data_IF_993300705147
#
_entry.id   IF_993300705147
#
_cell.length_a   1.000
_cell.length_b   1.000
_cell.length_c   1.000
_cell.angle_alpha   90.00
_cell.angle_beta   90.00
_cell.angle_gamma   90.00
#
_symmetry.space_group_name_H-M   'P 1'
#
loop_
_entity.id
_entity.type
_entity.pdbx_description
1 polymer ?
#
# COMPACT_ATOMS: atom_id res chain seq x y z
N UNK A 1 -3.22 44.81 9.44
CA UNK A 1 -3.71 43.47 10.03
C UNK A 1 -4.25 42.14 9.03
N UNK A 2 -4.81 42.60 7.60
CA UNK A 2 -4.88 41.74 6.23
C UNK A 2 -3.68 40.65 6.29
N UNK A 3 -2.34 41.27 6.18
CA UNK A 3 -1.15 40.51 5.94
C UNK A 3 -0.79 39.42 6.95
N UNK A 4 -1.35 39.66 8.21
CA UNK A 4 -0.73 38.95 9.67
C UNK A 4 -2.31 37.55 9.21
N UNK A 5 -3.48 38.14 9.01
CA UNK A 5 -4.25 37.07 8.45
C UNK A 5 -4.14 36.17 8.01
N UNK A 6 -3.90 36.93 6.70
CA UNK A 6 -3.47 36.07 5.55
C UNK A 6 -2.66 34.87 6.07
N UNK A 7 -1.31 35.51 6.54
CA UNK A 7 0.05 34.75 7.22
C UNK A 7 -0.52 33.15 7.85
N UNK A 8 -1.67 33.69 8.72
CA UNK A 8 -1.81 32.22 9.46
C UNK A 8 -3.41 31.63 8.72
N UNK A 9 -4.09 32.08 8.02
CA UNK A 9 -4.83 31.53 7.35
C UNK A 9 -3.80 30.34 6.32
N UNK A 10 -3.19 31.11 5.66
CA UNK A 10 -1.86 30.11 4.70
C UNK A 10 -1.13 29.11 5.36
N UNK A 11 -0.93 29.83 6.60
CA UNK A 11 -0.15 28.92 7.55
C UNK A 11 -0.35 27.04 7.66
N UNK A 12 0.56 26.19 7.36
CA UNK A 12 0.24 25.40 7.75
C UNK A 12 -0.82 24.44 8.62
N UNK A 13 -0.27 25.24 9.68
CA UNK A 13 -0.76 24.84 11.46
C UNK A 13 -2.20 25.32 11.27
N UNK A 14 -2.36 26.34 10.58
CA UNK A 14 -4.53 26.60 10.18
C UNK A 14 -5.08 25.55 9.34
N UNK A 15 -4.11 24.93 8.65
CA UNK A 15 -5.04 24.02 7.89
C UNK A 15 -4.71 22.79 7.69
N UNK A 16 -4.20 22.35 9.45
CA UNK A 16 -4.20 20.65 9.67
C UNK A 16 -5.65 20.65 9.64
N UNK A 17 -5.96 19.27 9.42
CA UNK A 17 -7.47 18.53 9.34
C UNK A 17 -6.70 17.25 10.53
N UNK A 18 -8.04 17.08 11.53
CA UNK A 18 -7.44 15.80 12.08
C UNK A 18 -7.70 14.72 12.08
N UNK A 19 -7.52 14.13 10.49
CA UNK A 19 -7.02 13.14 9.58
C UNK A 19 -6.25 13.14 9.33
N UNK A 20 -5.50 14.25 9.02
CA UNK A 20 -3.94 14.18 8.68
C UNK A 20 -2.90 14.14 10.05
N UNK A 21 -3.24 14.59 11.12
CA UNK A 21 -2.44 14.18 12.44
C UNK A 21 -2.57 12.64 12.42
N UNK A 22 -4.01 11.93 12.71
CA UNK A 22 -3.80 10.35 12.94
C UNK A 22 -2.93 10.27 11.57
N UNK A 23 -2.86 10.49 10.30
CA UNK A 23 -2.06 9.44 9.45
C UNK A 23 -0.35 9.77 9.41
N UNK A 24 -0.47 11.18 9.86
CA UNK A 24 1.36 10.93 10.43
C UNK A 24 1.68 10.78 11.30
N UNK A 25 0.65 10.14 12.73
CA UNK A 25 0.60 9.14 13.63
C UNK A 25 1.32 7.59 13.27
N UNK A 26 0.51 7.63 12.64
CA UNK A 26 0.15 6.03 11.17
C UNK A 26 1.91 6.33 11.05
N UNK A 27 2.46 7.22 10.09
CA UNK A 27 3.33 7.29 9.16
C UNK A 27 4.78 7.08 9.93
N UNK A 28 4.76 8.03 11.26
CA UNK A 28 5.75 7.49 12.02
C UNK A 28 6.00 6.48 12.63
N UNK A 29 4.40 5.81 12.89
CA UNK A 29 4.10 3.90 13.70
C UNK A 29 5.54 3.28 12.37
N UNK A 30 4.74 3.28 10.75
CA UNK A 30 5.61 2.49 10.00
C UNK A 30 6.93 2.97 10.24
N UNK A 31 7.50 4.14 9.95
CA UNK A 31 8.90 4.27 10.42
C UNK A 31 9.31 3.84 11.24
N UNK A 32 9.29 4.06 11.94
CA UNK A 32 9.29 3.21 13.76
C UNK A 32 9.67 1.56 13.62
N UNK A 33 8.49 0.89 12.58
CA UNK A 33 8.61 -0.44 12.59
C UNK A 33 9.47 -1.02 11.14
N UNK A 34 9.87 -0.10 10.76
CA UNK A 34 10.68 -0.07 9.42
C UNK A 34 11.88 0.19 9.89
N UNK A 35 12.54 0.88 10.44
CA UNK A 35 13.79 1.04 10.96
C UNK A 35 14.45 0.53 12.37
N UNK A 36 13.08 0.68 13.17
CA UNK A 36 14.06 0.09 14.60
C UNK A 36 13.40 -1.31 14.47
N UNK A 37 12.68 -2.26 14.27
CA UNK A 37 12.10 -3.26 14.25
C UNK A 37 12.35 -4.11 12.87
N UNK A 38 12.96 -3.04 11.99
CA UNK A 38 13.14 -3.90 10.29
C UNK A 38 12.48 -4.73 9.63
N UNK A 39 11.37 -4.56 9.87
CA UNK A 39 9.97 -5.55 9.07
C UNK A 39 10.30 -4.71 7.74
N UNK A 40 10.51 -5.25 7.13
CA UNK A 40 10.76 -4.76 5.51
C UNK A 40 11.04 -3.74 5.27
N UNK A 41 12.22 -3.07 5.43
CA UNK A 41 12.97 -2.24 5.98
C UNK A 41 12.70 -1.38 4.44
N UNK A 42 13.11 -2.14 3.35
CA UNK A 42 13.09 -1.83 1.72
C UNK A 42 11.58 -1.00 1.71
N UNK A 43 10.25 -1.44 1.91
CA UNK A 43 9.08 -0.93 1.10
C UNK A 43 8.85 0.18 2.27
N UNK A 44 8.63 -0.57 4.00
CA UNK A 44 7.92 0.01 4.74
C UNK A 44 8.43 0.71 4.88
N UNK A 45 9.68 1.76 4.90
CA UNK A 45 10.03 3.11 4.95
C UNK A 45 9.90 3.86 3.79
N UNK A 46 9.75 3.85 2.97
CA UNK A 46 9.67 4.51 1.55
C UNK A 46 8.29 4.56 1.56
N UNK A 47 7.38 3.16 1.85
CA UNK A 47 5.86 3.86 2.22
C UNK A 47 5.30 4.72 2.92
N UNK A 48 6.07 4.72 4.18
CA UNK A 48 6.06 5.52 5.75
C UNK A 48 6.95 6.90 5.39
N UNK A 49 7.32 6.95 4.84
CA UNK A 49 7.77 8.64 4.42
C UNK A 49 6.94 8.79 3.10
N UNK A 50 6.95 8.26 2.13
CA UNK A 50 5.56 8.50 1.50
C UNK A 50 4.44 9.60 2.15
N UNK A 51 3.40 8.31 2.81
CA UNK A 51 2.58 8.65 3.51
C UNK A 51 2.88 9.98 4.57
N UNK A 52 4.27 10.20 5.08
CA UNK A 52 4.32 11.78 5.87
C UNK A 52 4.55 12.84 4.69
N UNK A 53 4.90 12.42 3.47
CA UNK A 53 4.74 13.46 2.46
C UNK A 53 3.57 14.06 1.69
N UNK A 54 2.43 13.10 1.85
CA UNK A 54 1.00 13.21 1.34
C UNK A 54 0.35 13.79 2.27
N UNK A 55 0.70 13.50 3.67
CA UNK A 55 -0.21 13.94 4.50
C UNK A 55 0.44 15.80 5.63
N UNK A 56 1.21 16.23 4.55
CA UNK A 56 1.72 17.23 5.28
C UNK A 56 0.62 18.52 4.67
N UNK A 57 0.03 19.05 5.55
CA UNK A 57 -0.79 20.34 5.31
C UNK A 57 -0.52 21.86 4.16
N UNK A 58 -1.33 21.74 3.44
CA UNK A 58 -1.10 23.05 2.38
C UNK A 58 -0.11 22.70 1.39
N UNK A 59 0.68 21.50 1.79
CA UNK A 59 1.96 21.04 -0.01
C UNK A 59 0.97 20.24 -0.68
N UNK A 60 0.43 19.76 -0.68
CA UNK A 60 -0.71 19.50 -2.02
C UNK A 60 -0.03 18.32 -2.61
N UNK A 61 1.10 17.39 -1.96
CA UNK A 61 2.17 16.76 -2.89
C UNK A 61 1.99 15.92 -3.79
N UNK A 62 0.84 14.80 -2.93
CA UNK A 62 -0.01 13.73 -3.04
C UNK A 62 -1.03 13.92 -4.40
N UNK A 63 -1.94 15.11 -4.60
CA UNK A 63 -2.74 15.54 -5.57
C UNK A 63 -2.50 16.49 -6.47
N UNK A 64 -3.29 16.78 -8.05
CA UNK A 64 -3.20 17.37 -8.74
C UNK A 64 -1.58 16.69 -9.24
N UNK A 65 -0.98 18.19 -9.88
CA UNK A 65 0.21 17.56 -10.45
C UNK A 65 1.58 17.75 -9.25
N UNK A 66 0.88 17.17 -8.42
CA UNK A 66 1.88 17.10 -7.36
C UNK A 66 3.04 15.65 -7.45
N UNK A 67 4.37 16.07 -6.88
CA UNK A 67 5.09 15.14 -7.45
C UNK A 67 5.10 13.50 -7.02
N UNK A 68 4.15 13.25 -5.95
CA UNK A 68 3.78 12.11 -5.81
C UNK A 68 2.37 11.97 -6.35
N UNK A 69 2.18 12.66 -6.93
CA UNK A 69 0.83 11.82 -7.85
C UNK A 69 1.14 11.74 -9.17
N UNK A 70 2.52 12.38 -9.79
CA UNK A 70 2.78 12.17 -11.26
C UNK A 70 3.77 10.91 -10.22
N UNK A 71 4.17 10.65 -9.65
CA UNK A 71 5.04 8.82 -9.30
C UNK A 71 3.97 8.14 -9.22
N UNK A 72 2.73 8.45 -8.76
CA UNK A 72 1.80 7.14 -8.94
C UNK A 72 1.37 7.05 -9.94
N UNK A 73 0.71 8.02 -11.06
CA UNK A 73 0.26 7.69 -12.07
C UNK A 73 1.18 7.34 -13.30
N UNK A 74 2.41 7.39 -13.08
CA UNK A 74 3.66 6.89 -13.99
C UNK A 74 3.80 5.54 -13.54
N UNK A 75 4.17 5.25 -12.33
CA UNK A 75 4.69 3.94 -11.21
C UNK A 75 3.66 2.74 -11.34
N UNK A 76 2.31 3.47 -11.17
CA UNK A 76 1.91 2.58 -10.37
C UNK A 76 0.23 2.24 -11.50
N UNK A 77 -0.27 3.28 -11.59
CA UNK A 77 -0.94 3.31 -12.46
C UNK A 77 -0.95 2.26 -14.07
N UNK A 78 0.16 2.56 -14.33
CA UNK A 78 0.25 1.97 -15.32
C UNK A 78 0.91 0.48 -15.43
N UNK A 79 1.10 0.23 -14.07
CA UNK A 79 1.43 -1.31 -13.30
C UNK A 79 3.13 -1.28 -14.06
N UNK A 80 3.97 -0.26 -14.42
CA UNK A 80 5.27 -0.09 -14.34
C UNK A 80 6.16 -0.61 -13.20
N UNK A 81 5.92 -0.07 -11.89
CA UNK A 81 6.78 -0.62 -10.65
C UNK A 81 6.65 -1.50 -10.16
N UNK A 82 5.68 -2.12 -10.10
CA UNK A 82 5.01 -3.65 -9.58
C UNK A 82 5.60 -4.50 -10.74
N UNK A 83 5.61 -4.59 -11.95
CA UNK A 83 5.89 -5.42 -12.82
C UNK A 83 7.64 -5.33 -12.44
N UNK A 84 8.70 -4.21 -12.57
CA UNK A 84 9.58 -4.23 -12.84
C UNK A 84 10.52 -4.20 -11.66
N UNK A 85 9.57 -4.44 -9.83
CA UNK A 85 9.94 -5.07 -9.27
C UNK A 85 10.13 -6.73 -9.00
N UNK A 86 8.85 -6.95 -9.82
CA UNK A 86 8.67 -8.50 -9.65
C UNK A 86 9.39 -9.42 -10.72
N UNK A 87 9.66 -8.35 -11.63
CA UNK A 87 10.99 -9.07 -12.36
C UNK A 87 12.39 -9.19 -11.84
N UNK A 88 12.53 -7.94 -11.22
CA UNK A 88 13.84 -8.08 -10.11
C UNK A 88 13.80 -9.26 -9.06
N UNK A 89 12.55 -9.71 -8.38
CA UNK A 89 12.18 -10.70 -7.48
C UNK A 89 12.57 -11.72 -7.90
N UNK A 90 11.68 -12.13 -9.23
CA UNK A 90 12.28 -13.42 -10.09
C UNK A 90 13.69 -13.84 -11.04
N UNK A 91 14.60 -12.43 -10.70
CA UNK A 91 15.70 -12.86 -11.29
C UNK A 91 16.75 -13.30 -10.28
N UNK A 92 16.62 -12.49 -9.12
CA UNK A 92 17.03 -13.02 -7.79
C UNK A 92 16.73 -14.33 -7.17
N UNK A 93 15.57 -15.33 -7.79
CA UNK A 93 15.23 -16.33 -7.36
C UNK A 93 15.88 -17.62 -7.35
N UNK A 94 16.24 -18.56 -6.84
CA UNK A 94 16.96 -19.47 -6.82
C UNK A 94 16.05 -20.48 -6.67
N UNK A 95 15.57 -21.11 -8.45
CA UNK A 95 15.16 -22.37 -8.52
C UNK A 95 15.53 -23.72 -7.84
N UNK A 96 17.01 -23.80 -7.68
CA UNK A 96 17.53 -25.39 -7.67
C UNK A 96 16.88 -26.07 -6.66
N UNK A 97 16.64 -25.46 -5.36
CA UNK A 97 15.83 -26.32 -4.13
C UNK A 97 14.13 -26.74 -5.12
N UNK A 98 13.22 -25.90 -5.91
CA UNK A 98 12.17 -26.11 -6.01
C UNK A 98 12.28 -27.52 -7.38
N UNK A 99 13.44 -27.51 -8.34
CA UNK A 99 13.02 -28.25 -9.26
C UNK A 99 14.06 -29.84 -8.50
N UNK A 100 14.70 -29.72 -7.31
CA UNK A 100 15.45 -30.72 -6.42
C UNK A 100 14.34 -31.69 -5.83
N UNK A 101 13.45 -30.69 -5.53
CA UNK A 101 12.38 -31.55 -4.91
C UNK A 101 10.64 -30.81 -5.35
N UNK A 102 10.01 -31.52 -6.73
CA UNK A 102 8.99 -30.72 -6.92
C UNK A 102 7.80 -31.03 -6.16
N UNK A 103 8.36 -32.11 -4.97
CA UNK A 103 7.03 -31.89 -3.94
C UNK A 103 6.51 -30.93 -2.77
N UNK A 104 7.68 -30.20 -2.74
CA UNK A 104 7.83 -28.47 -2.78
C UNK A 104 6.69 -27.55 -3.34
N UNK A 105 6.48 -27.25 -4.44
CA UNK A 105 5.21 -26.82 -5.36
C UNK A 105 4.02 -26.98 -4.42
N UNK A 106 3.45 -27.88 -3.98
CA UNK A 106 2.49 -28.04 -3.30
C UNK A 106 2.57 -27.09 -1.43
N UNK A 107 3.45 -26.25 -1.28
CA UNK A 107 3.68 -25.58 0.01
C UNK A 107 3.04 -24.21 -0.78
N UNK A 108 3.14 -24.21 -2.02
CA UNK A 108 2.94 -22.95 -3.40
C UNK A 108 1.31 -22.77 -3.18
N UNK A 109 1.05 -24.35 -3.45
CA UNK A 109 -0.38 -24.40 -3.55
C UNK A 109 -1.24 -23.86 -2.20
N UNK A 110 -0.69 -24.07 -0.78
CA UNK A 110 -1.49 -23.93 0.38
C UNK A 110 -1.65 -22.32 0.66
N UNK A 111 -0.40 -21.66 -0.25
CA UNK A 111 -0.70 -20.60 -0.11
C UNK A 111 -1.76 -19.65 -1.11
N UNK A 112 -2.37 -20.40 -1.79
CA UNK A 112 -3.62 -19.70 -2.47
C UNK A 112 -4.70 -19.99 -1.27
N UNK A 113 -4.77 -21.05 -0.70
CA UNK A 113 -5.72 -20.94 0.25
C UNK A 113 -5.80 -19.86 1.25
N UNK A 114 -4.53 -19.25 1.74
CA UNK A 114 -4.68 -18.26 2.37
C UNK A 114 -5.21 -17.13 1.08
N UNK A 115 -5.03 -16.53 0.49
CA UNK A 115 -5.89 -15.60 -0.81
C UNK A 115 -7.30 -15.98 -0.51
N UNK A 116 -7.99 -17.41 -0.86
CA UNK A 116 -9.16 -17.62 -0.35
C UNK A 116 -10.03 -17.45 0.92
N UNK A 117 -9.40 -18.05 1.67
CA UNK A 117 -9.49 -17.45 3.18
C UNK A 117 -9.65 -15.61 3.45
N UNK A 118 -8.97 -15.15 3.30
CA UNK A 118 -9.19 -14.01 2.95
C UNK A 118 -10.06 -13.24 2.19
N UNK A 119 -10.38 -13.61 1.02
CA UNK A 119 -11.32 -13.47 0.48
C UNK A 119 -12.91 -13.69 0.83
N UNK A 120 -12.82 -15.13 1.15
CA UNK A 120 -14.31 -15.33 2.08
C UNK A 120 -14.40 -14.64 3.35
N UNK A 121 -13.33 -13.97 4.10
CA UNK A 121 -13.67 -13.36 5.10
C UNK A 121 -14.17 -12.22 4.79
N UNK A 122 -13.34 -11.27 4.05
CA UNK A 122 -13.74 -10.09 3.18
C UNK A 122 -15.61 -10.33 3.43
N UNK A 123 -15.43 -10.85 2.10
CA UNK A 123 -17.13 -11.09 1.72
C UNK A 123 -18.23 -11.68 2.69
N UNK A 124 -17.43 -12.35 3.88
CA UNK A 124 -18.53 -12.62 5.40
C UNK A 124 -18.18 -11.47 6.20
N UNK A 125 -17.71 -10.69 5.89
CA UNK A 125 -18.19 -9.29 6.72
C UNK A 125 -18.97 -8.27 6.11
N UNK A 126 -18.97 -8.52 5.37
CA UNK A 126 -19.91 -7.98 4.10
C UNK A 126 -21.63 -8.60 4.48
N UNK A 127 -21.37 -9.83 4.54
CA UNK A 127 -22.69 -10.84 4.79
C UNK A 127 -22.87 -10.20 6.38
N UNK A 128 -22.24 -10.54 6.93
CA UNK A 128 -22.46 -10.17 8.50
C UNK A 128 -23.00 -8.40 8.69
N UNK A 129 -22.98 -7.70 7.87
CA UNK A 129 -22.77 -6.02 8.10
C UNK A 129 -22.01 -4.84 8.60
N UNK A 130 -20.85 -5.49 8.97
CA UNK A 130 -19.51 -5.27 9.30
C UNK A 130 -18.80 -3.95 8.49
N UNK A 131 -18.59 -4.15 7.10
CA UNK A 131 -18.25 -3.57 6.37
C UNK A 131 -18.44 -4.23 5.11
N UNK A 132 -18.85 -3.12 4.19
CA UNK A 132 -19.24 -3.41 2.30
C UNK A 132 -18.21 -3.29 1.72
N UNK A 133 -17.89 -4.59 1.38
CA UNK A 133 -17.07 -4.75 0.08
C UNK A 133 -17.51 -5.44 -0.90
N UNK A 134 -17.38 -4.73 -2.21
CA UNK A 134 -17.87 -5.26 -3.23
C UNK A 134 -17.00 -6.57 -3.16
N UNK A 135 -17.35 -7.30 -4.78
CA UNK A 135 -16.53 -8.65 -5.01
C UNK A 135 -14.79 -8.02 -5.37
N UNK A 136 -14.86 -6.72 -5.94
CA UNK A 136 -13.03 -6.35 -6.94
C UNK A 136 -12.18 -6.19 -5.59
N UNK A 137 -13.01 -5.09 -4.23
CA UNK A 137 -12.26 -4.59 -3.02
C UNK A 137 -11.93 -6.00 -2.53
N UNK A 138 -12.56 -7.44 -1.83
CA UNK A 138 -13.02 -8.13 -1.66
C UNK A 138 -11.94 -8.88 -2.30
N UNK A 139 -11.65 -9.09 -3.76
CA UNK A 139 -10.53 -10.29 -4.02
C UNK A 139 -9.15 -9.16 -4.16
N UNK A 140 -9.18 -7.87 -4.08
CA UNK A 140 -7.88 -6.86 -3.60
C UNK A 140 -7.42 -7.27 -2.37
N UNK A 141 -8.10 -7.19 -1.39
CA UNK A 141 -7.97 -7.98 0.18
C UNK A 141 -7.69 -9.46 0.44
N UNK A 142 -8.27 -9.89 -0.36
CA UNK A 142 -7.29 -11.29 -0.79
C UNK A 142 -6.38 -11.72 -1.35
N UNK A 143 -5.49 -10.92 -1.80
CA UNK A 143 -4.28 -11.19 -2.50
C UNK A 143 -3.68 -10.69 -1.34
N UNK A 144 -3.46 -10.22 -0.34
CA UNK A 144 -2.72 -9.81 0.91
C UNK A 144 -2.29 -11.45 1.32
N UNK A 145 -3.62 -12.13 1.11
CA UNK A 145 -3.09 -13.82 1.92
C UNK A 145 -1.90 -14.62 1.05
N UNK A 146 -1.64 -13.93 -0.28
CA UNK A 146 -0.52 -14.71 -0.60
C UNK A 146 0.97 -14.65 -0.58
N UNK A 147 1.06 -13.53 0.82
CA UNK A 147 1.92 -12.92 1.24
C UNK A 147 3.66 -12.10 0.27
N UNK A 148 2.90 -11.96 -1.23
CA UNK A 148 3.70 -11.28 -2.53
C UNK A 148 3.25 -9.86 -2.20
N UNK A 149 4.00 -8.95 -1.61
CA UNK A 149 3.55 -7.82 -1.62
C UNK A 149 3.59 -6.92 -3.42
N UNK A 150 4.79 -7.23 -4.47
CA UNK A 150 4.24 -6.65 -5.71
C UNK A 150 3.02 -7.03 -6.78
N UNK A 151 2.64 -8.45 -5.97
CA UNK A 151 1.31 -9.22 -6.99
C UNK A 151 0.18 -8.38 -6.23
N UNK A 152 0.23 -7.92 -4.90
CA UNK A 152 -0.87 -7.28 -4.10
C UNK A 152 -1.05 -5.81 -4.58
N UNK A 153 0.39 -5.28 -4.74
CA UNK A 153 0.02 -3.74 -5.29
C UNK A 153 -0.50 -3.76 -6.57
N UNK A 154 -0.24 -4.29 -7.46
CA UNK A 154 -0.47 -4.92 -9.18
C UNK A 154 -1.60 -4.99 -9.06
N UNK A 155 -2.42 -5.90 -7.98
CA UNK A 155 -3.72 -6.56 -8.09
C UNK A 155 -4.79 -5.18 -7.67
N UNK A 156 -4.47 -4.69 -6.29
CA UNK A 156 -5.15 -3.67 -5.74
C UNK A 156 -4.89 -2.73 -7.05
N UNK A 157 -4.10 -2.01 -7.31
CA UNK A 157 -4.03 -0.79 -8.20
C UNK A 157 -5.08 -1.32 -9.86
N UNK A 158 -5.32 -2.52 -9.67
CA UNK A 158 -6.58 -2.52 -11.24
C UNK A 158 -7.73 -3.24 -10.39
N UNK A 159 -8.09 -3.28 -9.51
CA UNK A 159 -9.17 -3.93 -9.41
C UNK A 159 -10.05 -3.15 -8.03
N UNK A 160 -9.17 -2.16 -7.25
CA UNK A 160 -9.69 -1.22 -6.07
C UNK A 160 -8.57 -0.17 -5.78
N UNK A 161 -8.05 0.89 -6.64
CA UNK A 161 -7.02 1.56 -6.81
C UNK A 161 -7.52 2.63 -5.22
N UNK A 162 -8.61 3.02 -4.77
CA UNK A 162 -8.93 3.51 -3.93
C UNK A 162 -8.70 3.05 -2.37
N UNK A 163 -8.42 1.61 -2.50
CA UNK A 163 -7.84 0.72 -1.36
C UNK A 163 -6.52 0.79 -1.97
N UNK A 164 -5.60 1.08 -2.46
CA UNK A 164 -4.15 0.86 -2.39
C UNK A 164 -3.70 2.42 -1.52
N UNK A 165 -3.40 1.68 -0.73
CA UNK A 165 -3.11 3.05 0.78
C UNK A 165 -1.16 3.62 0.36
#
# INVERSE_FOLDING_TARGET
MELIEQIWTESGIYQIETGQLIMLGVCLLLLYLGIVRKFEPLLLVTIGFGGLLSNIPGAEIATGDGLLHLAYEVGIETGAFPLIIFMGVGALTDFGPLLANPRTLFLGAAAQFGIFATLLGALGLTQLGVMDFSLREAAAIGIIGGADGPTAIYVAGKLAPDLLG
#
